data_IF_559770010731
#
_entry.id   IF_559770010731
#
_cell.length_a   1.000
_cell.length_b   1.000
_cell.length_c   1.000
_cell.angle_alpha   90.00
_cell.angle_beta   90.00
_cell.angle_gamma   90.00
#
_symmetry.space_group_name_H-M   'P 1'
#
loop_
_entity.id
_entity.type
_entity.pdbx_description
1 polymer ?
#
# COMPACT_ATOMS: atom_id res chain seq x y z
N UNK A 1 -9.30 17.29 -51.22
CA UNK A 1 -9.17 15.96 -50.54
C UNK A 1 -7.86 15.07 -50.86
N UNK A 2 -6.90 15.35 -51.09
CA UNK A 2 -5.37 14.74 -50.87
C UNK A 2 -5.11 15.55 -49.77
N UNK A 3 -4.91 17.12 -49.40
CA UNK A 3 -4.60 17.79 -48.51
C UNK A 3 -4.87 17.37 -46.81
N UNK A 4 -6.49 16.91 -47.00
CA UNK A 4 -7.20 16.01 -45.65
C UNK A 4 -6.42 15.02 -45.18
N UNK A 5 -5.90 13.99 -45.84
CA UNK A 5 -5.04 12.70 -45.40
C UNK A 5 -3.60 13.33 -44.93
N UNK A 6 -3.29 13.76 -45.33
CA UNK A 6 -2.15 14.32 -44.76
C UNK A 6 -2.03 14.86 -43.22
N UNK A 7 -3.18 15.84 -42.87
CA UNK A 7 -3.80 16.02 -41.95
C UNK A 7 -3.88 15.41 -40.59
N UNK A 8 -4.65 14.09 -41.28
CA UNK A 8 -4.94 12.59 -40.06
C UNK A 8 -3.84 11.59 -39.91
N UNK A 9 -2.95 11.89 -40.56
CA UNK A 9 -1.70 11.27 -40.49
C UNK A 9 -0.39 11.24 -39.80
N UNK A 10 -0.38 12.62 -39.60
CA UNK A 10 -0.01 13.31 -38.64
C UNK A 10 -0.65 13.10 -36.69
N UNK A 11 -1.74 13.04 -36.69
CA UNK A 11 -2.11 13.22 -35.47
C UNK A 11 -2.31 11.71 -35.19
N UNK A 12 -1.81 10.70 -35.81
CA UNK A 12 -1.62 8.84 -35.28
C UNK A 12 -0.51 8.78 -34.82
N UNK A 13 0.36 9.48 -35.57
CA UNK A 13 1.95 9.24 -34.87
C UNK A 13 2.38 9.98 -33.44
N UNK A 14 1.40 9.92 -32.31
CA UNK A 14 1.92 10.83 -31.54
C UNK A 14 1.39 10.11 -30.30
N UNK A 15 0.68 9.53 -30.35
CA UNK A 15 0.12 8.56 -29.18
C UNK A 15 1.03 6.96 -28.75
N UNK A 16 2.44 7.20 -29.12
CA UNK A 16 3.36 6.50 -28.01
C UNK A 16 3.58 7.11 -26.88
N UNK A 17 2.28 7.51 -26.56
CA UNK A 17 2.65 7.45 -24.80
C UNK A 17 3.43 6.80 -24.48
N UNK A 18 4.67 7.61 -23.58
CA UNK A 18 5.32 6.98 -22.35
C UNK A 18 4.85 6.10 -21.62
N UNK A 19 4.51 4.64 -22.00
CA UNK A 19 4.67 3.80 -20.69
C UNK A 19 5.70 4.08 -19.93
N UNK A 20 6.32 4.95 -19.43
CA UNK A 20 6.82 5.25 -18.26
C UNK A 20 6.26 4.27 -17.49
N UNK A 21 6.86 3.01 -17.15
CA UNK A 21 6.75 1.78 -16.23
C UNK A 21 6.99 2.60 -14.91
N UNK A 22 6.12 3.74 -14.11
CA UNK A 22 6.46 3.63 -12.99
C UNK A 22 6.45 2.12 -12.51
N UNK A 23 7.76 1.77 -11.73
CA UNK A 23 8.06 1.04 -10.91
C UNK A 23 6.92 1.88 -9.30
N UNK A 24 5.93 1.51 -9.23
CA UNK A 24 5.17 1.47 -8.40
C UNK A 24 6.11 1.11 -7.07
N UNK A 25 7.02 1.77 -6.47
CA UNK A 25 7.68 1.55 -5.10
C UNK A 25 6.21 0.95 -4.10
N UNK A 26 6.00 -0.21 -4.03
CA UNK A 26 4.87 -0.57 -3.25
C UNK A 26 5.59 -0.39 -1.75
N UNK A 27 5.46 0.56 -1.21
CA UNK A 27 5.56 0.39 0.54
C UNK A 27 4.71 0.16 1.33
N UNK A 28 5.01 -1.08 2.34
CA UNK A 28 4.17 -1.69 3.51
C UNK A 28 4.82 -0.42 4.31
N UNK A 29 3.65 0.06 5.02
CA UNK A 29 4.32 0.80 6.43
C UNK A 29 3.51 -0.43 7.87
N UNK A 30 4.47 -0.37 8.47
CA UNK A 30 4.61 -1.16 9.91
C UNK A 30 4.80 -0.80 11.33
N UNK A 31 4.32 -0.93 12.08
CA UNK A 31 4.29 -0.51 13.19
C UNK A 31 4.89 -2.01 13.89
N UNK A 32 5.74 -1.88 15.07
CA UNK A 32 5.70 -2.51 16.13
C UNK A 32 4.40 -2.72 17.17
N UNK A 33 4.35 -4.19 17.61
CA UNK A 33 3.65 -4.25 18.89
C UNK A 33 4.25 -5.50 19.51
N UNK A 34 3.65 -5.20 21.27
CA UNK A 34 4.46 -6.20 21.80
C UNK A 34 4.20 -7.97 21.80
N UNK A 35 3.65 -8.15 20.83
CA UNK A 35 3.29 -9.50 20.27
C UNK A 35 4.15 -9.60 19.08
N UNK A 36 4.24 -8.80 17.53
CA UNK A 36 5.36 -8.55 16.19
C UNK A 36 5.14 -7.52 15.95
N UNK A 37 5.83 -7.18 14.81
CA UNK A 37 5.33 -5.99 13.61
C UNK A 37 3.51 -6.46 13.06
N UNK A 38 3.36 -5.63 12.76
CA UNK A 38 1.56 -5.38 12.42
C UNK A 38 1.67 -4.60 11.50
N UNK A 39 0.81 -5.01 10.06
CA UNK A 39 0.90 -4.14 8.59
C UNK A 39 -0.26 -2.67 9.61
N UNK A 40 0.24 -1.49 8.54
CA UNK A 40 -0.91 -0.64 8.87
C UNK A 40 -1.93 -0.60 7.37
N UNK A 41 -3.07 -0.63 7.59
CA UNK A 41 -4.30 -1.21 6.40
C UNK A 41 -4.02 -2.67 6.02
N UNK A 42 -4.31 -2.52 4.73
CA UNK A 42 -4.23 -4.01 3.74
C UNK A 42 -3.72 -3.69 2.76
N UNK A 43 -2.61 -2.85 2.53
CA UNK A 43 -1.83 -2.93 1.44
C UNK A 43 -0.38 -3.98 1.66
N UNK A 44 -0.75 -4.96 0.55
CA UNK A 44 0.47 -5.94 0.14
C UNK A 44 1.25 -5.57 -0.70
N UNK A 45 2.54 -5.64 -1.04
CA UNK A 45 3.01 -5.79 -2.00
C UNK A 45 3.46 -6.98 -2.64
N UNK A 46 2.80 -7.03 -3.69
CA UNK A 46 3.49 -8.51 -4.59
C UNK A 46 4.44 -7.78 -5.70
N UNK A 47 5.80 -8.58 -5.28
CA UNK A 47 6.88 -8.46 -5.96
C UNK A 47 6.66 -9.05 -7.50
N UNK A 48 6.64 -8.41 -8.71
CA UNK A 48 6.85 -8.90 -9.65
C UNK A 48 7.42 -9.90 -10.73
N UNK A 49 6.88 -11.06 -10.10
CA UNK A 49 7.64 -12.12 -10.14
C UNK A 49 7.48 -13.47 -9.83
N UNK A 50 6.32 -13.39 -8.67
CA UNK A 50 5.86 -14.21 -7.72
C UNK A 50 4.38 -14.61 -8.53
N UNK A 51 4.03 -15.57 -9.70
CA UNK A 51 2.79 -16.03 -10.12
C UNK A 51 2.50 -16.80 -9.35
N UNK A 52 1.84 -15.91 -8.31
CA UNK A 52 0.63 -17.04 -7.53
C UNK A 52 0.91 -16.74 -5.56
N UNK A 53 1.35 -15.53 -5.64
CA UNK A 53 1.25 -15.21 -3.83
C UNK A 53 -0.09 -15.30 -3.73
N UNK A 54 -0.98 -16.71 -3.50
CA UNK A 54 -2.58 -16.41 -2.87
C UNK A 54 -2.56 -15.24 -1.59
N UNK A 55 -3.27 -14.72 -2.34
CA UNK A 55 -4.31 -13.69 -0.79
C UNK A 55 -4.61 -14.95 -0.12
N UNK A 56 -4.36 -15.31 0.90
CA UNK A 56 -5.49 -15.33 1.69
C UNK A 56 -6.22 -14.27 1.69
N UNK A 57 -7.34 -14.91 0.84
CA UNK A 57 -8.67 -13.89 0.88
C UNK A 57 -9.54 -13.69 2.58
N UNK A 58 -9.18 -13.02 3.47
CA UNK A 58 -9.93 -14.42 4.81
C UNK A 58 -8.59 -13.99 6.12
N UNK A 59 -9.27 -12.66 6.53
CA UNK A 59 -8.54 -12.81 7.85
C UNK A 59 -7.20 -12.23 8.28
N UNK A 60 -5.96 -11.91 7.30
CA UNK A 60 -4.99 -10.77 7.88
C UNK A 60 -5.10 -9.89 8.67
N UNK A 61 -4.96 -9.78 10.14
CA UNK A 61 -4.34 -9.17 10.77
C UNK A 61 -4.46 -7.22 10.39
N UNK A 62 -4.90 -6.36 10.64
CA UNK A 62 -4.54 -5.27 10.56
C UNK A 62 -4.55 -4.18 11.48
N UNK A 63 -3.59 -2.68 11.51
CA UNK A 63 -4.06 -2.18 12.50
C UNK A 63 -4.61 -0.78 11.35
N UNK A 64 -5.73 -0.21 11.66
CA UNK A 64 -6.55 0.26 11.54
C UNK A 64 -5.95 2.01 12.18
N UNK A 65 -5.22 2.23 11.31
CA UNK A 65 -4.12 3.66 11.38
C UNK A 65 -4.15 3.96 10.25
N UNK A 66 -4.34 5.61 9.88
CA UNK A 66 -4.15 6.10 9.08
C UNK A 66 -2.77 6.20 8.80
N UNK A 67 -2.15 5.82 7.54
CA UNK A 67 -0.96 6.40 6.98
C UNK A 67 0.06 8.30 7.26
N UNK A 68 -0.88 9.29 7.17
CA UNK A 68 -1.07 10.15 7.74
C UNK A 68 -0.28 10.51 9.16
N UNK A 69 -1.52 9.10 9.93
CA UNK A 69 -1.08 9.46 11.02
C UNK A 69 0.37 8.89 11.82
N UNK A 70 0.36 7.76 10.86
CA UNK A 70 1.97 7.00 11.36
C UNK A 70 3.09 7.62 10.98
N UNK A 71 2.31 8.55 9.90
CA UNK A 71 3.98 9.76 9.63
C UNK A 71 4.44 10.82 10.81
N UNK A 72 2.84 11.17 11.62
CA UNK A 72 2.60 11.88 12.74
C UNK A 72 3.63 11.44 13.86
N UNK A 73 3.59 9.94 13.92
CA UNK A 73 4.15 9.28 15.54
C UNK A 73 5.31 9.52 15.61
N UNK A 74 5.66 9.81 17.03
CA UNK A 74 7.04 10.19 17.35
C UNK A 74 7.72 8.50 17.32
N UNK A 75 8.25 8.56 16.91
CA UNK A 75 9.63 6.84 17.16
C UNK A 75 9.53 6.59 18.61
N UNK A 76 9.25 5.48 19.06
CA UNK A 76 9.50 4.96 20.46
C UNK A 76 8.68 5.44 20.74
N UNK A 77 7.68 6.19 20.72
CA UNK A 77 6.32 6.27 22.04
C UNK A 77 5.11 5.41 21.38
N UNK A 78 5.32 4.76 22.51
CA UNK A 78 4.11 3.76 22.76
C UNK A 78 2.39 4.87 22.75
N UNK A 79 1.32 4.21 22.17
CA UNK A 79 -0.11 4.85 21.63
C UNK A 79 -0.42 3.13 21.22
N UNK A 80 -2.08 3.72 21.27
CA UNK A 80 -3.29 2.67 21.18
C UNK A 80 -3.50 2.43 19.58
N UNK A 81 -3.14 1.33 19.29
CA UNK A 81 -3.88 1.52 17.59
C UNK A 81 -5.23 0.50 17.31
N UNK A 82 -5.99 0.86 17.02
CA UNK A 82 -6.74 0.03 16.21
C UNK A 82 -6.78 -1.02 15.57
N UNK A 83 -7.11 -2.52 16.26
CA UNK A 83 -6.76 -3.18 15.56
C UNK A 83 -8.12 -3.97 14.77
N UNK A 84 -7.57 -4.43 13.40
CA UNK A 84 -8.99 -5.06 12.44
C UNK A 84 -8.20 -6.32 11.65
N UNK A 85 -9.34 -6.09 10.79
CA UNK A 85 -8.78 -7.49 10.02
C UNK A 85 -9.27 -6.90 8.86
N UNK A 86 -8.73 -7.41 7.61
CA UNK A 86 -8.60 -7.73 5.80
C UNK A 86 -9.98 -8.28 5.29
N UNK A 87 -10.57 -7.25 4.70
CA UNK A 87 -12.25 -7.62 4.25
C UNK A 87 -11.88 -7.60 2.85
N UNK A 88 -12.39 -7.52 1.84
CA UNK A 88 -12.35 -7.42 0.51
C UNK A 88 -13.94 -7.33 0.13
N UNK A 89 -14.18 -5.64 -0.01
CA UNK A 89 -14.91 -4.92 -0.36
C UNK A 89 -15.76 -5.35 -1.78
N UNK A 90 -17.32 -5.42 -1.90
CA UNK A 90 -17.94 -5.68 -3.38
C UNK A 90 -16.80 -4.66 -4.80
N UNK A 91 -16.14 -3.92 -4.36
CA UNK A 91 -15.63 -3.77 -5.78
C UNK A 91 -13.71 -3.82 -5.98
N UNK A 92 -13.60 -4.84 -4.87
CA UNK A 92 -12.14 -5.76 -5.06
C UNK A 92 -11.53 -4.85 -4.35
N UNK A 93 -11.69 -3.86 -3.40
CA UNK A 93 -10.67 -2.86 -2.51
C UNK A 93 -10.78 -3.77 -1.24
N UNK A 94 -9.87 -3.85 -0.87
CA UNK A 94 -9.55 -4.58 0.71
C UNK A 94 -9.46 -3.56 1.55
N UNK A 95 -10.29 -3.60 2.75
CA UNK A 95 -10.14 -2.12 3.28
C UNK A 95 -9.82 -2.99 5.04
N UNK A 96 -9.23 -2.49 5.67
CA UNK A 96 -8.84 -2.88 7.32
C UNK A 96 -10.46 -2.47 8.06
N UNK A 97 -10.84 -3.45 8.69
CA UNK A 97 -11.84 -3.16 8.89
C UNK A 97 -11.90 -3.36 10.71
N UNK A 98 -12.45 -2.22 11.63
CA UNK A 98 -11.88 -2.66 13.06
C UNK A 98 -12.29 -3.06 13.78
N UNK A 99 -12.22 -4.52 14.64
CA UNK A 99 -12.21 -5.01 15.74
C UNK A 99 -12.98 -4.52 16.97
N UNK A 100 -12.66 -3.19 17.22
CA UNK A 100 -13.32 -3.05 18.60
C UNK A 100 -11.77 -3.02 19.29
N UNK A 101 -10.96 -3.89 18.87
CA UNK A 101 -10.12 -3.81 20.25
C UNK A 101 -8.58 -3.00 19.66
N UNK A 102 -8.02 -2.53 21.11
CA UNK A 102 -7.30 -1.72 20.64
C UNK A 102 -5.96 -2.35 21.38
N UNK A 103 -4.47 -2.05 20.79
CA UNK A 103 -3.17 -2.70 21.05
C UNK A 103 -2.20 -1.63 21.08
N UNK A 104 -1.24 -1.52 21.94
CA UNK A 104 -0.43 -1.22 22.10
C UNK A 104 0.81 -1.25 20.87
N UNK A 105 1.46 -0.17 20.18
CA UNK A 105 1.75 0.18 19.06
C UNK A 105 3.25 0.93 19.48
N UNK A 106 3.86 1.29 18.59
CA UNK A 106 4.80 2.23 18.30
C UNK A 106 5.92 1.86 16.74
N UNK A 107 5.94 3.32 16.57
CA UNK A 107 6.80 3.71 15.43
C UNK A 107 8.23 3.05 15.87
N UNK A 108 9.14 1.85 14.88
CA UNK A 108 10.61 1.89 15.83
C UNK A 108 11.62 2.84 15.05
N UNK A 109 12.35 2.73 15.59
CA UNK A 109 13.31 3.83 14.89
C UNK A 109 14.22 2.68 14.44
N UNK A 110 14.32 3.88 13.01
CA UNK A 110 14.93 3.56 12.15
C UNK A 110 16.31 3.36 12.42
N UNK A 111 17.05 2.89 12.72
CA UNK A 111 18.69 3.31 12.99
C UNK A 111 19.19 3.03 11.84
N UNK A 112 18.87 3.52 10.69
CA UNK A 112 20.22 3.89 9.74
C UNK A 112 21.71 3.02 10.26
N UNK A 113 21.76 1.69 10.56
CA UNK A 113 23.71 1.62 10.50
C UNK A 113 23.93 1.60 9.12
N UNK A 114 24.40 2.82 8.99
CA UNK A 114 25.15 3.17 8.06
C UNK A 114 26.63 2.42 8.66
N UNK A 115 27.20 1.30 8.16
CA UNK A 115 28.57 0.59 8.48
C UNK A 115 29.19 1.75 7.35
#
# INVERSE_FOLDING_TARGET
ILVFIIVVDMMTRTREAFAQAQASTCTVITLETAASRKNVGCKFCTTSGSSGGSTSAGTTECLNVGEDSVNKMSPNTHHFCLLGTCKEKEKKEVTCLPSGLAIECWNPVVSTCTG
#
